data_IF_022634902891
#
_entry.id   IF_022634902891
#
_cell.length_a   1.000
_cell.length_b   1.000
_cell.length_c   1.000
_cell.angle_alpha   90.00
_cell.angle_beta   90.00
_cell.angle_gamma   90.00
#
_symmetry.space_group_name_H-M   'P 1'
#
loop_
_entity.id
_entity.type
_entity.pdbx_description
1 polymer ?
#
# COMPACT_ATOMS: atom_id res chain seq x y z
N UNK A 1 -52.25 -32.89 5.39
CA UNK A 1 -53.42 -31.69 5.53
C UNK A 1 -53.47 -30.22 5.16
N UNK A 2 -53.51 -29.56 4.75
CA UNK A 2 -52.75 -28.25 4.99
C UNK A 2 -54.35 -27.64 4.85
N UNK A 3 -54.33 -26.74 6.07
CA UNK A 3 -56.02 -25.73 5.78
C UNK A 3 -56.31 -24.72 4.65
N UNK A 4 -57.15 -25.17 4.05
CA UNK A 4 -57.30 -23.53 2.92
C UNK A 4 -57.12 -22.29 3.82
N UNK A 5 -56.28 -21.80 3.23
CA UNK A 5 -56.13 -20.47 4.01
C UNK A 5 -57.22 -19.03 3.06
N UNK A 6 -57.83 -18.18 4.03
CA UNK A 6 -58.69 -17.41 3.63
C UNK A 6 -57.61 -16.42 3.20
N UNK A 7 -58.43 -16.27 1.31
CA UNK A 7 -57.71 -15.70 0.10
C UNK A 7 -57.98 -13.78 0.97
N UNK A 8 -58.30 -13.34 1.94
CA UNK A 8 -58.22 -12.08 2.24
C UNK A 8 -56.83 -12.02 2.79
N UNK A 9 -56.25 -13.48 3.90
CA UNK A 9 -55.38 -13.33 4.63
C UNK A 9 -53.92 -13.71 3.67
N UNK A 10 -54.30 -14.49 3.00
CA UNK A 10 -53.22 -14.65 1.55
C UNK A 10 -52.70 -13.25 0.56
N UNK A 11 -53.72 -12.34 1.03
CA UNK A 11 -53.57 -11.20 -0.28
C UNK A 11 -52.46 -10.24 0.81
N UNK A 12 -53.28 -10.03 2.25
CA UNK A 12 -52.43 -9.44 3.31
C UNK A 12 -51.08 -9.71 3.27
N UNK A 13 -51.04 -11.33 3.50
CA UNK A 13 -49.69 -11.47 3.76
C UNK A 13 -48.91 -11.03 2.59
N UNK A 14 -48.99 -11.60 1.07
CA UNK A 14 -48.22 -10.95 0.27
C UNK A 14 -48.29 -9.73 -0.06
N UNK A 15 -49.10 -8.59 0.56
CA UNK A 15 -48.77 -7.45 0.49
C UNK A 15 -47.32 -7.34 1.27
N UNK A 16 -47.58 -7.78 2.18
CA UNK A 16 -46.85 -7.16 3.47
C UNK A 16 -45.39 -7.51 3.07
N UNK A 17 -45.15 -9.09 2.22
CA UNK A 17 -43.82 -9.44 2.34
C UNK A 17 -43.29 -9.04 1.09
N UNK A 18 -44.08 -7.81 -0.13
CA UNK A 18 -43.83 -7.42 -1.29
C UNK A 18 -42.63 -6.19 -0.34
N UNK A 19 -44.14 -5.40 0.65
CA UNK A 19 -43.13 -4.21 1.06
C UNK A 19 -42.11 -4.34 1.71
N UNK A 20 -41.72 -5.51 2.44
CA UNK A 20 -41.28 -5.68 3.56
C UNK A 20 -40.05 -6.06 2.54
N UNK A 21 -39.54 -6.63 1.07
CA UNK A 21 -38.54 -6.83 0.62
C UNK A 21 -38.17 -5.41 -0.15
N UNK A 22 -39.43 -5.05 -1.06
CA UNK A 22 -39.09 -4.16 -1.85
C UNK A 22 -38.59 -2.46 -1.61
N UNK A 23 -39.09 -2.19 -0.30
CA UNK A 23 -38.34 -0.76 -0.06
C UNK A 23 -37.28 -1.26 0.49
N UNK A 24 -36.53 -2.13 1.16
CA UNK A 24 -35.50 -1.84 1.73
C UNK A 24 -34.14 -2.65 0.32
N UNK A 25 -35.00 -2.75 -0.14
CA UNK A 25 -33.75 -2.96 -1.96
C UNK A 25 -33.90 -1.73 -2.76
N UNK A 26 -35.01 -1.23 -2.74
CA UNK A 26 -35.03 0.37 -3.63
C UNK A 26 -33.91 1.10 -3.09
N UNK A 27 -34.07 1.10 -1.04
CA UNK A 27 -32.91 2.42 -0.48
C UNK A 27 -31.59 1.93 -0.66
N UNK A 28 -31.44 0.40 -0.69
CA UNK A 28 -29.75 -0.01 -1.17
C UNK A 28 -29.45 0.55 -2.45
N UNK A 29 -30.32 0.10 -3.52
CA UNK A 29 -30.15 0.73 -4.72
C UNK A 29 -30.14 2.29 -5.07
N UNK A 30 -30.64 2.65 -4.21
CA UNK A 30 -30.73 4.45 -4.18
C UNK A 30 -29.06 4.50 -3.36
N UNK A 31 -28.15 4.30 -2.67
CA UNK A 31 -27.43 4.32 -1.64
C UNK A 31 -26.21 3.88 -2.47
N UNK A 32 -26.25 2.66 -3.65
CA UNK A 32 -25.13 2.46 -4.47
C UNK A 32 -25.13 3.58 -5.32
N UNK A 33 -26.02 4.07 -6.25
CA UNK A 33 -26.05 5.31 -7.37
C UNK A 33 -25.36 6.87 -6.45
N UNK A 34 -25.60 6.85 -5.24
CA UNK A 34 -24.96 8.12 -4.86
C UNK A 34 -23.64 7.93 -4.20
N UNK A 35 -23.04 6.57 -3.80
CA UNK A 35 -21.72 6.14 -3.60
C UNK A 35 -20.76 6.37 -5.31
N UNK A 36 -21.54 5.51 -6.20
CA UNK A 36 -20.73 5.75 -7.76
C UNK A 36 -20.64 6.91 -7.95
N UNK A 37 -21.55 8.06 -7.28
CA UNK A 37 -21.75 9.67 -8.22
C UNK A 37 -20.58 10.42 -7.10
N UNK A 38 -19.98 9.96 -6.13
CA UNK A 38 -18.46 10.27 -5.52
C UNK A 38 -17.32 9.99 -5.38
N UNK A 39 -17.23 9.04 -6.47
CA UNK A 39 -15.62 8.30 -6.75
C UNK A 39 -15.84 9.52 -7.50
N UNK A 40 -14.59 10.65 -7.28
CA UNK A 40 -14.33 11.16 -8.26
C UNK A 40 -13.49 11.19 -9.69
N UNK A 41 -14.41 11.48 -10.55
CA UNK A 41 -14.23 11.29 -11.98
C UNK A 41 -12.52 11.33 -11.77
N UNK A 42 -11.55 10.51 -12.19
CA UNK A 42 -10.36 11.02 -12.39
C UNK A 42 -10.61 11.15 -14.18
N UNK A 43 -10.79 12.68 -14.63
CA UNK A 43 -10.48 12.86 -15.95
C UNK A 43 -9.35 12.68 -16.56
N UNK A 44 -8.91 12.33 -17.38
CA UNK A 44 -7.29 11.94 -17.92
C UNK A 44 -6.87 13.44 -17.84
N UNK A 45 -5.93 13.46 -17.37
CA UNK A 45 -5.19 14.64 -17.40
C UNK A 45 -4.97 15.15 -18.84
N UNK A 46 -5.01 16.12 -19.76
CA UNK A 46 -5.55 16.21 -21.36
C UNK A 46 -3.70 16.57 -21.00
N UNK A 47 -3.17 15.04 -22.06
CA UNK A 47 -1.82 15.18 -22.39
C UNK A 47 -1.23 16.58 -23.26
N UNK A 48 -1.93 17.20 -23.19
CA UNK A 48 -1.78 18.65 -24.01
C UNK A 48 -0.85 19.48 -23.87
N UNK A 49 -0.45 19.37 -22.48
CA UNK A 49 0.22 20.46 -21.67
C UNK A 49 1.76 19.78 -21.14
N UNK A 50 1.70 18.97 -21.44
CA UNK A 50 3.60 18.47 -21.09
C UNK A 50 4.06 19.44 -22.22
N UNK A 51 4.42 20.68 -22.14
CA UNK A 51 5.31 21.69 -22.63
C UNK A 51 6.55 20.54 -23.00
N UNK A 52 7.23 20.13 -23.76
CA UNK A 52 8.40 19.64 -23.79
C UNK A 52 9.52 20.73 -23.59
N UNK A 53 10.21 21.25 -22.30
CA UNK A 53 11.01 21.98 -22.55
C UNK A 53 12.18 21.34 -22.68
N UNK A 54 13.03 22.26 -23.68
CA UNK A 54 14.09 22.11 -24.35
C UNK A 54 14.98 22.29 -23.32
N UNK A 55 15.68 20.71 -23.50
CA UNK A 55 16.32 20.72 -21.98
C UNK A 55 18.00 21.40 -22.42
N UNK A 56 17.95 22.15 -23.22
CA UNK A 56 18.97 23.23 -23.82
C UNK A 56 19.47 24.22 -22.31
N UNK A 57 17.88 24.54 -21.91
CA UNK A 57 17.32 25.72 -21.00
C UNK A 57 17.33 25.55 -19.76
N UNK A 58 17.61 24.56 -19.18
CA UNK A 58 18.24 25.07 -18.13
C UNK A 58 18.89 25.80 -17.33
N UNK A 59 18.25 27.09 -17.34
CA UNK A 59 18.72 28.44 -16.18
C UNK A 59 18.71 27.99 -14.77
N UNK A 60 19.82 27.47 -14.21
CA UNK A 60 20.26 27.26 -12.85
C UNK A 60 19.70 29.00 -11.78
N UNK A 61 18.15 29.13 -11.68
CA UNK A 61 18.47 30.17 -10.80
C UNK A 61 19.97 30.60 -9.66
N UNK A 62 20.93 31.01 -10.10
CA UNK A 62 22.10 31.49 -9.48
C UNK A 62 21.59 32.30 -8.01
N UNK A 63 20.52 32.25 -7.47
CA UNK A 63 20.19 32.64 -6.38
C UNK A 63 20.51 31.39 -5.56
N UNK A 64 21.57 31.54 -4.91
CA UNK A 64 21.91 30.89 -4.02
C UNK A 64 21.13 31.00 -2.71
N UNK A 65 19.96 30.40 -1.91
CA UNK A 65 18.91 29.98 -0.96
C UNK A 65 19.94 31.00 0.30
N UNK A 66 19.68 31.63 0.88
CA UNK A 66 20.55 31.82 2.09
C UNK A 66 19.81 30.85 2.91
N UNK A 67 21.02 29.79 3.26
CA UNK A 67 21.16 28.99 3.72
C UNK A 67 21.24 29.42 5.23
N UNK A 68 20.16 29.25 6.20
CA UNK A 68 20.69 30.13 7.38
C UNK A 68 21.83 29.26 7.98
N UNK A 69 23.08 30.21 8.67
CA UNK A 69 24.09 29.89 8.82
C UNK A 69 24.00 28.38 9.96
N UNK A 70 24.82 27.67 9.42
CA UNK A 70 24.69 25.81 10.61
C UNK A 70 24.83 26.64 12.26
N UNK A 71 23.28 26.15 12.56
CA UNK A 71 23.39 26.51 13.95
C UNK A 71 24.35 25.52 14.76
N UNK A 72 25.26 26.42 15.93
CA UNK A 72 26.28 26.20 16.55
C UNK A 72 26.24 24.49 16.76
N UNK A 73 27.32 23.79 15.78
CA UNK A 73 27.28 22.51 16.59
C UNK A 73 27.37 22.10 18.19
N UNK A 74 26.00 22.22 18.92
CA UNK A 74 26.37 21.88 20.06
C UNK A 74 27.00 20.52 20.39
N UNK A 75 28.12 20.09 20.37
CA UNK A 75 28.47 18.54 21.20
C UNK A 75 27.23 17.55 21.44
N UNK A 76 27.08 16.85 20.85
CA UNK A 76 25.64 15.66 20.94
C UNK A 76 26.99 15.34 21.87
N UNK A 77 26.66 15.38 23.33
CA UNK A 77 27.53 14.86 24.63
C UNK A 77 26.42 13.75 24.65
N UNK A 78 26.31 12.74 24.30
CA UNK A 78 25.45 11.27 24.75
C UNK A 78 25.99 11.07 26.59
N UNK A 79 25.41 11.38 27.18
CA UNK A 79 25.30 10.74 28.74
C UNK A 79 25.26 9.29 28.24
N UNK A 80 26.27 8.47 28.04
CA UNK A 80 26.39 6.81 27.62
C UNK A 80 27.42 6.25 27.98
N UNK A 81 28.20 6.10 29.23
CA UNK A 81 29.35 5.53 29.72
C UNK A 81 30.45 5.10 28.25
N UNK A 82 31.59 5.58 28.84
CA UNK A 82 32.62 5.49 27.51
C UNK A 82 32.80 3.70 27.48
N UNK A 83 32.76 2.72 26.46
CA UNK A 83 33.44 1.83 25.87
C UNK A 83 34.70 2.47 25.70
N UNK A 84 35.48 1.70 26.88
CA UNK A 84 37.02 2.29 25.85
C UNK A 84 37.19 0.58 25.46
N UNK A 85 37.16 0.48 24.15
CA UNK A 85 37.70 -0.36 23.15
C UNK A 85 38.93 -0.85 23.46
N UNK A 86 38.96 -1.98 24.25
CA UNK A 86 40.20 -2.36 24.95
C UNK A 86 40.96 -3.19 23.39
N UNK A 87 42.00 -2.54 22.97
CA UNK A 87 42.84 -3.26 21.57
C UNK A 87 42.83 -4.40 21.46
N UNK A 88 43.62 -5.32 22.95
CA UNK A 88 43.93 -6.60 22.41
C UNK A 88 41.98 -7.02 23.16
N UNK A 89 41.15 -7.06 22.70
CA UNK A 89 39.95 -7.86 22.95
C UNK A 89 39.97 -8.83 21.65
N UNK A 90 40.26 -10.32 21.71
CA UNK A 90 40.36 -11.09 20.88
C UNK A 90 38.31 -10.92 20.10
N UNK A 91 38.61 -10.28 19.09
CA UNK A 91 36.93 -10.51 18.07
C UNK A 91 36.73 -12.06 18.18
N UNK A 92 35.98 -12.10 18.81
CA UNK A 92 35.14 -13.28 19.20
C UNK A 92 34.30 -13.61 17.69
N UNK A 93 34.95 -14.91 17.06
CA UNK A 93 34.62 -15.35 16.31
C UNK A 93 32.58 -15.39 16.45
N UNK A 94 31.84 -14.65 16.47
CA UNK A 94 30.72 -14.26 16.21
C UNK A 94 30.67 -14.95 14.73
N UNK A 95 29.59 -16.07 14.73
CA UNK A 95 29.27 -16.67 13.63
C UNK A 95 28.90 -15.39 12.44
N UNK A 96 29.36 -15.60 11.36
CA UNK A 96 29.17 -14.48 9.93
C UNK A 96 28.00 -14.77 10.12
N UNK A 97 27.55 -13.34 10.15
CA UNK A 97 25.99 -13.56 9.89
C UNK A 97 25.61 -14.36 8.12
N UNK A 98 24.76 -15.22 8.29
CA UNK A 98 24.54 -15.76 6.86
C UNK A 98 24.24 -14.80 6.14
N UNK A 99 24.59 -14.89 4.95
CA UNK A 99 24.45 -13.92 4.02
C UNK A 99 22.74 -13.43 3.96
N UNK A 100 22.27 -12.16 4.35
CA UNK A 100 20.84 -12.04 4.14
C UNK A 100 20.13 -12.58 2.76
N UNK A 101 19.24 -13.42 2.97
CA UNK A 101 18.39 -13.79 1.81
C UNK A 101 18.50 -13.11 0.60
N UNK A 102 18.53 -13.48 -0.54
CA UNK A 102 19.02 -12.69 -1.47
C UNK A 102 17.46 -11.92 -2.13
N UNK A 103 17.40 -10.82 -1.36
CA UNK A 103 16.19 -9.82 -1.53
C UNK A 103 15.98 -9.60 -2.96
N UNK A 104 16.11 -10.56 -4.30
CA UNK A 104 15.88 -10.22 -5.64
C UNK A 104 14.27 -9.66 -5.76
N UNK A 105 14.23 -8.53 -5.77
CA UNK A 105 13.32 -7.59 -6.36
C UNK A 105 12.54 -8.06 -7.33
N UNK A 106 11.21 -8.75 -7.22
CA UNK A 106 10.70 -9.21 -7.99
C UNK A 106 10.46 -8.68 -8.86
N UNK A 107 10.68 -8.34 -10.16
CA UNK A 107 10.97 -7.17 -11.22
C UNK A 107 9.40 -7.59 -11.82
N UNK A 108 8.29 -7.27 -11.68
CA UNK A 108 7.29 -7.07 -11.77
C UNK A 108 7.06 -5.85 -12.82
N UNK A 109 7.06 -5.92 -13.90
CA UNK A 109 6.77 -4.90 -14.67
C UNK A 109 5.75 -4.01 -14.54
N UNK A 110 5.62 -2.50 -14.26
CA UNK A 110 4.63 -1.30 -13.81
C UNK A 110 3.33 -1.83 -14.33
N UNK A 111 3.77 -1.86 -15.70
CA UNK A 111 2.18 -1.77 -17.01
C UNK A 111 1.56 -3.82 -16.04
N UNK A 112 2.37 -4.40 -15.77
CA UNK A 112 1.94 -6.12 -15.58
C UNK A 112 0.98 -5.75 -14.39
N UNK A 113 1.68 -4.70 -13.38
CA UNK A 113 1.07 -4.60 -11.92
C UNK A 113 -0.26 -3.93 -11.95
N UNK A 114 -0.18 -2.71 -13.06
CA UNK A 114 -1.06 -1.80 -13.24
C UNK A 114 -2.65 -2.22 -13.81
N UNK A 115 -1.80 -3.49 -14.23
CA UNK A 115 -2.81 -4.31 -15.73
C UNK A 115 -3.80 -5.14 -14.73
N UNK A 116 -2.71 -5.90 -13.85
CA UNK A 116 -3.26 -7.40 -12.90
C UNK A 116 -4.46 -5.76 -11.98
N UNK A 117 -4.63 -4.34 -11.91
CA UNK A 117 -5.16 -4.06 -11.09
C UNK A 117 -4.42 -3.93 -9.21
N UNK A 118 -3.31 -3.72 -9.37
CA UNK A 118 -2.10 -3.73 -8.38
C UNK A 118 -2.27 -2.13 -8.39
N UNK A 119 -1.02 -1.76 -7.32
CA UNK A 119 -0.77 -0.54 -7.33
C UNK A 119 0.81 -0.67 -6.89
N UNK A 120 1.29 0.08 -7.97
CA UNK A 120 2.84 0.52 -8.47
C UNK A 120 3.40 1.22 -7.35
N UNK A 121 4.12 0.90 -6.40
CA UNK A 121 5.24 1.82 -5.56
C UNK A 121 6.47 2.23 -6.27
N UNK A 122 6.67 2.95 -6.66
CA UNK A 122 8.24 3.07 -7.35
C UNK A 122 9.32 3.15 -6.20
N UNK A 123 8.98 3.55 -5.00
CA UNK A 123 9.79 3.71 -3.62
C UNK A 123 9.14 2.56 -2.07
N UNK A 124 9.23 1.46 -2.86
CA UNK A 124 8.76 0.92 -1.83
C UNK A 124 9.67 0.73 -0.44
N UNK A 125 9.07 -0.18 1.00
CA UNK A 125 10.26 -0.45 1.36
C UNK A 125 10.65 -1.81 1.21
N UNK A 126 12.12 -2.46 1.04
CA UNK A 126 11.98 -3.65 0.83
C UNK A 126 12.54 -4.64 2.54
N UNK A 127 12.02 -3.67 3.42
CA UNK A 127 11.93 -4.08 4.85
C UNK A 127 10.75 -5.04 5.48
N UNK A 128 9.65 -4.46 4.29
CA UNK A 128 8.20 -5.30 5.12
C UNK A 128 8.70 -6.63 5.09
N UNK A 129 7.98 -6.64 6.28
CA UNK A 129 8.19 -8.37 6.62
C UNK A 129 9.57 -8.74 7.30
N UNK A 130 10.28 -7.87 7.62
CA UNK A 130 11.25 -8.08 8.76
C UNK A 130 10.59 -8.11 9.99
N UNK A 131 11.57 -9.31 11.21
CA UNK A 131 11.06 -9.22 12.36
C UNK A 131 11.28 -7.62 13.02
N UNK A 132 10.19 -7.26 14.04
CA UNK A 132 10.23 -6.33 14.88
C UNK A 132 11.60 -6.10 15.21
N UNK A 133 12.43 -4.95 15.27
CA UNK A 133 13.56 -4.24 15.59
C UNK A 133 15.19 -5.41 14.96
N UNK A 134 14.88 -5.96 13.62
CA UNK A 134 15.59 -5.94 12.50
C UNK A 134 16.47 -4.11 11.83
N UNK A 135 17.88 -4.59 12.42
CA UNK A 135 18.36 -4.15 11.13
C UNK A 135 17.65 -3.90 9.39
N UNK A 136 17.65 -2.79 9.24
CA UNK A 136 17.69 -2.92 7.49
C UNK A 136 17.86 -1.72 7.40
N UNK A 137 18.49 -1.40 5.66
CA UNK A 137 18.65 -0.14 5.42
C UNK A 137 17.32 0.08 3.87
N UNK A 138 16.72 0.94 4.71
CA UNK A 138 15.79 1.13 3.38
C UNK A 138 16.37 2.19 2.33
N UNK A 139 15.83 1.51 1.48
CA UNK A 139 16.19 1.90 0.18
C UNK A 139 14.57 1.96 -0.83
N UNK A 140 14.49 2.67 -1.77
CA UNK A 140 13.46 2.38 -2.57
C UNK A 140 13.80 1.61 -3.29
N UNK A 141 12.76 0.58 -3.29
CA UNK A 141 12.54 -0.96 -4.06
C UNK A 141 11.06 -0.37 -4.83
N UNK A 142 11.48 -0.71 -6.42
CA UNK A 142 9.77 -0.22 -6.56
C UNK A 142 9.76 -2.09 -6.56
N UNK A 143 7.70 -2.01 -6.12
CA UNK A 143 7.14 -2.84 -5.80
C UNK A 143 5.77 -2.80 -6.05
N UNK A 144 4.95 -3.76 -6.41
CA UNK A 144 3.69 -4.10 -6.69
C UNK A 144 2.80 -4.61 -5.13
N UNK A 145 2.04 -3.65 -5.18
CA UNK A 145 1.34 -3.37 -3.94
C UNK A 145 -0.16 -4.01 -4.17
N UNK A 146 -0.93 -4.66 -3.30
CA UNK A 146 -1.86 -5.39 -3.06
C UNK A 146 -2.80 -5.77 -2.07
N UNK A 147 -3.60 -5.29 -2.10
CA UNK A 147 -4.76 -5.99 -0.87
C UNK A 147 -5.24 -4.09 -0.50
N UNK A 148 -5.82 -4.10 0.46
CA UNK A 148 -5.90 -2.65 0.60
C UNK A 148 -7.89 -2.83 0.88
N UNK A 149 -8.45 -1.42 0.90
CA UNK A 149 -9.81 -0.93 1.37
C UNK A 149 -9.84 -1.24 -0.24
N UNK A 150 -9.25 -0.96 -0.88
CA UNK A 150 -9.30 -0.77 -3.07
C UNK A 150 -9.34 -1.77 -3.73
N UNK A 151 -9.15 -3.05 -2.61
CA UNK A 151 -8.86 -4.48 -2.98
C UNK A 151 -8.05 -4.71 -4.33
N UNK A 152 -6.53 -4.26 -3.95
CA UNK A 152 -5.80 -4.34 -5.48
C UNK A 152 -5.09 -5.75 -5.43
N UNK A 153 -5.18 -6.25 -6.72
CA UNK A 153 -4.46 -7.56 -6.88
C UNK A 153 -2.93 -7.92 -7.61
N UNK A 154 -2.81 -8.58 -7.42
CA UNK A 154 -1.46 -9.40 -8.26
C UNK A 154 -1.76 -9.60 -9.47
N UNK A 155 -0.57 -10.09 -10.31
CA UNK A 155 -0.59 -10.69 -11.37
C UNK A 155 -1.22 -12.07 -11.26
N UNK A 156 -1.39 -12.89 -12.18
CA UNK A 156 -1.79 -14.61 -12.08
C UNK A 156 -0.88 -15.39 -11.45
N UNK A 157 0.24 -15.05 -11.29
CA UNK A 157 1.75 -15.72 -11.09
C UNK A 157 1.81 -15.35 -9.70
N UNK A 158 1.57 -14.48 -9.32
CA UNK A 158 1.74 -13.85 -7.98
C UNK A 158 0.69 -13.75 -6.74
N UNK A 159 1.10 -13.68 -5.62
CA UNK A 159 0.54 -14.08 -4.25
C UNK A 159 0.66 -12.79 -3.52
N UNK A 160 -0.34 -12.17 -3.27
CA UNK A 160 -0.31 -11.21 -2.12
C UNK A 160 -0.12 -11.72 -0.74
N UNK A 161 1.39 -10.94 -0.15
CA UNK A 161 1.95 -11.49 0.62
C UNK A 161 2.30 -9.62 1.47
N UNK A 162 3.23 -10.16 2.86
CA UNK A 162 4.05 -9.41 3.92
C UNK A 162 2.71 -7.80 4.06
N UNK A 163 1.49 -8.44 4.28
CA UNK A 163 0.65 -7.45 5.23
C UNK A 163 0.80 -6.44 6.23
N UNK A 164 0.82 -4.79 6.28
CA UNK A 164 1.16 -4.26 6.99
C UNK A 164 -0.35 -3.23 7.18
N UNK A 165 -0.52 -3.10 8.56
CA UNK A 165 -0.68 -4.20 9.21
C UNK A 165 -1.29 -5.54 9.30
N UNK A 166 -0.45 -6.11 9.52
CA UNK A 166 -1.15 -7.90 9.80
C UNK A 166 -2.50 -7.81 10.14
N UNK A 167 -3.80 -8.88 9.31
CA UNK A 167 -4.79 -8.59 9.97
C UNK A 167 -6.25 -7.69 9.82
N UNK A 168 -5.19 -6.56 9.44
CA UNK A 168 -6.33 -5.33 9.30
C UNK A 168 -7.21 -5.66 7.54
N UNK A 169 -8.08 -5.19 7.79
CA UNK A 169 -9.19 -5.13 6.35
C UNK A 169 -8.60 -4.01 5.34
N UNK A 170 -7.73 -2.85 5.63
CA UNK A 170 -6.84 -2.36 4.48
C UNK A 170 -5.64 -2.26 4.66
N UNK A 171 -5.32 -3.64 5.46
CA UNK A 171 -3.67 -4.04 5.12
C UNK A 171 -3.30 -4.03 3.52
N UNK A 172 -2.11 -3.09 3.67
CA UNK A 172 -1.54 -3.14 2.22
C UNK A 172 -0.48 -4.51 1.97
N UNK A 173 -0.55 -5.36 1.49
CA UNK A 173 0.53 -6.09 1.18
C UNK A 173 1.48 -5.93 -0.44
N UNK A 174 2.28 -6.97 -0.48
CA UNK A 174 3.46 -6.69 -2.08
C UNK A 174 3.44 -8.05 -2.50
N UNK A 175 3.08 -7.82 -3.80
CA UNK A 175 2.77 -9.11 -4.62
C UNK A 175 3.93 -9.98 -4.99
N UNK A 176 4.17 -11.58 -4.89
CA UNK A 176 5.65 -12.35 -4.38
C UNK A 176 5.07 -13.63 -5.55
N UNK A 177 6.39 -13.75 -5.68
CA UNK A 177 6.35 -14.65 -6.77
C UNK A 177 5.48 -16.11 -5.95
N UNK A 178 4.49 -16.88 -6.63
CA UNK A 178 4.28 -18.07 -5.57
C UNK A 178 5.00 -19.29 -5.65
N UNK A 179 6.05 -19.19 -3.84
CA UNK A 179 6.65 -20.01 -3.76
C UNK A 179 6.07 -21.15 -3.55
N UNK A 180 7.33 -21.98 -4.95
CA UNK A 180 6.51 -23.77 -5.27
C UNK A 180 7.31 -24.47 -4.51
#
# INVERSE_FOLDING_TARGET
>A
MMKPMNPKKAMMLFLVTVFAIAIPLTLLLRARIDLDRRQPKNDPIPLEQVQQEDPSEVRIPSKEPDIPDPLPRTPVIYPGEGLILDPDTPVSDQPRPEPAPDLHPVRTAQEECERAGGHWNECGSPCRNLPPGSACIEVCVAQCECGGFAGFRCPEDQVCTDYEPEGAADAMGVCRERAS
#
